data_IF_229459743192
#
_entry.id   IF_229459743192
#
_cell.length_a   1.000
_cell.length_b   1.000
_cell.length_c   1.000
_cell.angle_alpha   90.00
_cell.angle_beta   90.00
_cell.angle_gamma   90.00
#
_symmetry.space_group_name_H-M   'P 1'
#
loop_
_entity.id
_entity.type
_entity.pdbx_description
1 polymer ?
#
# COMPACT_ATOMS: atom_id res chain seq x y z
N UNK A 1 -11.14 14.63 16.32
CA UNK A 1 -11.37 13.51 15.15
C UNK A 1 -10.09 14.20 14.36
N UNK A 2 -9.19 13.65 13.65
CA UNK A 2 -8.51 14.06 12.71
C UNK A 2 -9.21 13.58 11.30
N UNK A 3 -9.72 14.97 10.25
CA UNK A 3 -10.36 14.87 9.36
C UNK A 3 -9.65 13.97 8.57
N UNK A 4 -10.17 12.44 8.48
CA UNK A 4 -9.46 11.90 7.44
C UNK A 4 -9.85 11.92 5.84
N UNK A 5 -9.59 12.17 5.38
CA UNK A 5 -9.77 12.64 3.80
C UNK A 5 -10.88 11.55 3.12
N UNK A 6 -12.00 11.81 2.99
CA UNK A 6 -13.52 11.40 2.59
C UNK A 6 -12.82 10.28 1.41
N UNK A 7 -12.33 10.84 0.41
CA UNK A 7 -11.55 10.26 -0.92
C UNK A 7 -10.13 10.32 -0.73
N UNK A 8 -9.91 8.78 -1.37
CA UNK A 8 -8.31 8.84 -2.22
C UNK A 8 -8.58 8.18 -3.32
N UNK A 9 -7.08 7.99 -3.83
CA UNK A 9 -7.33 7.64 -5.14
C UNK A 9 -6.03 6.80 -5.29
N UNK A 10 -5.67 5.73 -5.94
CA UNK A 10 -4.64 4.76 -6.68
C UNK A 10 -4.62 5.26 -8.80
N UNK A 11 -3.57 5.63 -8.30
CA UNK A 11 -2.82 5.58 -9.58
C UNK A 11 -1.67 4.48 -10.55
N UNK A 12 -2.08 4.05 -11.31
CA UNK A 12 -0.99 3.08 -11.57
C UNK A 12 -0.84 4.33 -13.08
N UNK A 13 0.65 3.40 -13.65
CA UNK A 13 0.83 4.38 -14.64
C UNK A 13 1.84 3.40 -15.95
N UNK A 14 1.72 3.36 -17.13
CA UNK A 14 2.45 2.35 -18.25
C UNK A 14 3.61 3.68 -19.08
N UNK A 15 4.76 2.71 -19.03
CA UNK A 15 5.93 3.90 -19.95
C UNK A 15 6.16 3.03 -21.25
N UNK A 16 6.62 4.02 -22.23
CA UNK A 16 6.81 3.81 -23.28
C UNK A 16 8.66 3.00 -23.08
N UNK A 17 9.30 2.89 -24.68
CA UNK A 17 10.38 2.43 -24.17
C UNK A 17 11.29 3.88 -24.12
N UNK A 18 10.92 4.85 -24.25
CA UNK A 18 11.71 5.92 -23.68
C UNK A 18 11.62 6.63 -22.08
N UNK A 19 10.53 5.66 -21.42
CA UNK A 19 10.14 5.69 -20.13
C UNK A 19 9.81 7.13 -19.82
N UNK A 20 8.64 7.60 -21.06
CA UNK A 20 7.80 8.53 -20.97
C UNK A 20 6.19 7.70 -20.85
N UNK A 21 5.63 8.40 -19.81
CA UNK A 21 4.22 7.79 -19.40
C UNK A 21 3.28 7.75 -20.62
N UNK A 22 2.81 6.78 -20.86
CA UNK A 22 1.71 6.84 -22.22
C UNK A 22 0.10 6.22 -22.11
N UNK A 23 -0.03 5.85 -20.47
CA UNK A 23 -1.17 5.64 -20.00
C UNK A 23 -1.27 5.60 -18.48
N UNK A 24 -2.53 6.40 -17.88
CA UNK A 24 -2.50 6.79 -16.39
C UNK A 24 -3.88 5.82 -16.36
N UNK A 25 -3.75 5.00 -15.65
CA UNK A 25 -4.79 5.04 -14.31
C UNK A 25 -5.28 5.06 -13.35
N UNK A 26 -6.71 5.54 -13.11
CA UNK A 26 -6.75 6.23 -11.78
C UNK A 26 -8.40 5.94 -10.97
N UNK A 27 -8.26 5.59 -9.78
CA UNK A 27 -9.25 4.93 -9.37
C UNK A 27 -9.82 5.70 -8.13
N UNK A 28 -10.63 6.47 -7.67
CA UNK A 28 -11.35 6.97 -6.92
C UNK A 28 -12.18 6.30 -5.81
N UNK A 29 -11.91 6.45 -4.33
CA UNK A 29 -12.16 5.09 -3.27
C UNK A 29 -12.94 5.92 -2.19
N UNK A 30 -13.68 5.62 -1.75
CA UNK A 30 -14.04 5.88 -0.27
C UNK A 30 -12.68 5.22 0.87
N UNK A 31 -12.19 6.23 1.50
CA UNK A 31 -11.28 5.67 2.77
C UNK A 31 -11.84 4.82 3.59
N UNK A 32 -12.55 4.71 3.80
CA UNK A 32 -13.30 4.08 4.78
C UNK A 32 -13.45 2.48 4.89
N UNK A 33 -13.53 2.33 3.32
CA UNK A 33 -13.93 1.14 2.75
C UNK A 33 -13.23 0.14 1.54
N UNK A 34 -12.07 1.37 0.79
CA UNK A 34 -11.56 1.15 -0.25
C UNK A 34 -12.55 0.62 -1.62
N UNK A 35 -13.95 1.17 -1.26
CA UNK A 35 -14.92 0.54 -2.36
C UNK A 35 -14.54 2.01 -3.74
N UNK A 36 -14.30 1.53 -4.75
CA UNK A 36 -14.61 2.47 -6.30
C UNK A 36 -15.68 3.46 -5.96
N UNK A 37 -15.22 4.37 -5.75
CA UNK A 37 -16.21 5.38 -6.34
C UNK A 37 -16.52 5.91 -7.72
N UNK A 38 -15.53 6.16 -8.50
CA UNK A 38 -15.19 6.40 -10.00
C UNK A 38 -13.65 6.26 -10.53
N UNK A 39 -13.52 6.34 -11.48
CA UNK A 39 -12.43 5.84 -12.25
C UNK A 39 -12.05 6.67 -13.52
N UNK A 40 -10.77 6.91 -14.27
CA UNK A 40 -10.67 6.85 -15.38
C UNK A 40 -9.55 6.33 -15.95
N UNK A 41 -9.23 6.24 -17.29
CA UNK A 41 -8.34 5.84 -18.15
C UNK A 41 -7.56 6.80 -18.90
N UNK A 42 -6.37 7.66 -18.91
CA UNK A 42 -6.15 8.36 -20.02
C UNK A 42 -4.94 7.98 -20.57
N UNK A 43 -4.69 7.44 -21.84
CA UNK A 43 -4.23 7.25 -22.80
C UNK A 43 -3.40 8.64 -23.48
N UNK A 44 -1.68 8.52 -23.81
CA UNK A 44 -1.05 9.39 -24.31
C UNK A 44 -0.87 9.44 -25.65
N UNK A 45 -1.68 9.68 -27.09
CA UNK A 45 -1.43 9.25 -28.28
C UNK A 45 0.20 9.54 -28.13
N UNK A 46 0.39 10.58 -28.55
CA UNK A 46 2.09 10.96 -28.77
C UNK A 46 3.29 10.20 -27.93
N UNK A 47 2.88 9.94 -27.10
CA UNK A 47 4.09 9.12 -26.30
C UNK A 47 3.39 7.73 -26.59
N UNK A 48 2.55 7.00 -26.46
CA UNK A 48 2.11 5.72 -27.21
C UNK A 48 2.79 5.39 -28.83
N UNK A 49 2.94 6.34 -29.53
CA UNK A 49 3.31 6.19 -30.84
C UNK A 49 4.55 5.53 -30.92
N UNK A 50 5.30 5.42 -29.78
CA UNK A 50 6.92 5.79 -29.50
C UNK A 50 6.79 3.85 -29.46
N UNK A 51 5.75 3.36 -28.91
CA UNK A 51 5.69 1.68 -28.51
C UNK A 51 6.00 1.85 -26.81
N UNK A 52 6.07 0.44 -27.12
CA UNK A 52 6.29 0.37 -24.99
C UNK A 52 5.57 -1.34 -25.00
N UNK A 53 6.54 -1.90 -24.16
CA UNK A 53 6.47 -3.12 -23.16
C UNK A 53 5.15 -3.69 -23.54
N UNK A 54 4.37 -2.86 -23.00
CA UNK A 54 2.65 -3.08 -22.67
C UNK A 54 1.76 -1.89 -23.56
N UNK A 55 2.24 -1.53 -24.79
CA UNK A 55 1.56 -0.46 -25.57
C UNK A 55 0.10 -1.41 -26.42
N UNK A 56 0.65 -2.74 -26.24
CA UNK A 56 -0.66 -3.63 -26.95
C UNK A 56 -1.50 -4.08 -26.41
N UNK A 57 -1.53 -3.68 -24.83
CA UNK A 57 -2.48 -3.79 -23.77
C UNK A 57 -3.56 -3.17 -22.92
N UNK A 58 -3.45 -1.69 -23.52
CA UNK A 58 -4.48 -0.30 -23.53
C UNK A 58 -5.88 -0.91 -23.65
N UNK A 59 -5.85 -1.97 -24.48
CA UNK A 59 -7.66 -1.60 -25.03
C UNK A 59 -8.19 -3.16 -24.66
N UNK A 60 -7.04 -4.20 -24.49
CA UNK A 60 -7.10 -5.76 -23.67
C UNK A 60 -6.22 -5.50 -23.18
N UNK A 61 -6.22 -6.02 -22.40
CA UNK A 61 -7.81 -6.76 -21.26
C UNK A 61 -8.75 -6.24 -21.00
N UNK A 62 -8.78 -4.57 -21.61
CA UNK A 62 -9.84 -4.14 -20.72
C UNK A 62 -11.60 -4.14 -20.79
N UNK A 63 -12.21 -4.69 -19.85
CA UNK A 63 -13.66 -4.94 -20.05
C UNK A 63 -14.46 -3.76 -20.85
N UNK A 64 -15.41 -4.40 -21.80
CA UNK A 64 -16.14 -3.56 -22.43
C UNK A 64 -16.93 -2.13 -21.50
N UNK A 65 -17.41 -2.50 -20.39
CA UNK A 65 -17.73 -1.39 -19.51
C UNK A 65 -16.82 -0.32 -18.83
N UNK A 66 -15.43 -0.66 -19.18
CA UNK A 66 -14.69 0.47 -18.84
C UNK A 66 -14.30 1.30 -20.13
N UNK A 67 -14.40 0.85 -21.04
CA UNK A 67 -14.16 1.72 -22.35
C UNK A 67 -14.73 2.91 -22.44
N UNK A 68 -16.03 3.62 -21.51
CA UNK A 68 -16.43 5.07 -21.54
C UNK A 68 -15.46 5.53 -20.52
N UNK A 69 -14.94 4.61 -19.55
CA UNK A 69 -13.89 5.71 -18.83
C UNK A 69 -12.55 6.23 -19.25
N UNK A 70 -12.28 5.43 -21.04
CA UNK A 70 -11.12 5.96 -21.82
C UNK A 70 -11.10 6.72 -22.24
N UNK A 71 -9.98 8.49 -22.18
CA UNK A 71 -9.86 9.16 -22.73
C UNK A 71 -8.44 9.16 -23.40
N UNK A 72 -8.76 9.13 -24.62
CA UNK A 72 -7.39 9.76 -25.50
C UNK A 72 -7.32 11.30 -25.27
N UNK A 73 -5.75 11.96 -25.48
CA UNK A 73 -5.59 12.85 -25.26
C UNK A 73 -3.73 12.68 -26.02
N UNK A 74 -3.68 13.72 -26.86
CA UNK A 74 -2.31 13.89 -27.45
C UNK A 74 -1.24 14.06 -26.51
N UNK A 75 -1.54 14.98 -25.71
CA UNK A 75 -0.20 15.45 -25.00
C UNK A 75 -0.26 15.07 -23.38
N UNK A 76 1.15 14.84 -22.58
CA UNK A 76 0.87 14.33 -21.25
C UNK A 76 0.53 15.59 -20.65
N UNK A 77 0.94 17.33 -21.24
CA UNK A 77 0.53 18.25 -20.66
C UNK A 77 -1.09 18.06 -20.59
N UNK A 78 -2.00 18.03 -21.19
CA UNK A 78 -3.49 17.62 -21.34
C UNK A 78 -4.08 17.01 -20.12
N UNK A 79 -3.39 15.36 -20.17
CA UNK A 79 -3.65 14.41 -19.29
C UNK A 79 -3.40 15.07 -17.99
N UNK A 80 -1.79 15.65 -17.60
CA UNK A 80 -1.80 16.11 -16.45
C UNK A 80 -2.96 17.30 -15.96
N UNK A 81 -3.22 17.96 -16.74
CA UNK A 81 -4.51 19.17 -16.35
C UNK A 81 -6.32 18.49 -16.05
N UNK A 82 -6.36 17.15 -16.94
CA UNK A 82 -7.55 16.80 -16.62
C UNK A 82 -7.37 15.76 -14.98
N UNK A 83 -5.98 15.54 -15.00
CA UNK A 83 -5.89 14.47 -13.96
C UNK A 83 -5.54 15.39 -12.54
N UNK A 84 -5.28 16.40 -12.60
CA UNK A 84 -5.29 17.38 -11.45
C UNK A 84 -6.82 17.67 -10.94
N UNK A 85 -7.50 18.32 -12.20
CA UNK A 85 -8.80 18.68 -12.22
C UNK A 85 -9.87 17.53 -11.41
N UNK A 86 -9.51 16.39 -11.77
CA UNK A 86 -10.35 15.05 -11.55
C UNK A 86 -10.47 14.71 -10.07
N UNK A 87 -8.48 14.86 -9.51
CA UNK A 87 -8.29 14.60 -8.40
C UNK A 87 -8.79 15.80 -7.17
N UNK A 88 -8.85 16.75 -7.79
CA UNK A 88 -9.63 18.24 -6.66
C UNK A 88 -11.21 18.34 -6.65
N UNK A 89 -11.80 17.36 -7.75
CA UNK A 89 -12.80 17.34 -7.79
C UNK A 89 -13.43 16.51 -6.77
N UNK A 90 -13.27 15.26 -6.67
CA UNK A 90 -13.27 14.30 -5.50
C UNK A 90 -12.40 14.97 -4.16
N UNK A 91 -11.95 15.94 -3.96
CA UNK A 91 -10.98 16.36 -2.70
C UNK A 91 -10.25 15.40 -2.31
N UNK A 92 -8.90 15.10 -2.93
CA UNK A 92 -8.03 14.54 -2.74
C UNK A 92 -7.05 14.80 -2.47
N UNK A 93 -6.60 13.75 -1.17
CA UNK A 93 -5.16 14.61 -0.76
C UNK A 93 -4.27 13.74 -0.40
N UNK A 94 -4.30 12.46 -0.41
CA UNK A 94 -3.62 11.14 -0.82
C UNK A 94 -3.62 10.65 -1.90
N UNK A 95 -2.95 10.08 -2.32
CA UNK A 95 -2.80 9.08 -3.85
C UNK A 95 -1.95 8.20 -3.33
N UNK A 96 -2.21 6.92 -3.89
CA UNK A 96 -1.07 5.30 -3.90
C UNK A 96 -0.59 4.79 -4.94
N UNK A 97 0.14 4.00 -4.71
CA UNK A 97 0.04 3.31 -6.20
C UNK A 97 1.34 2.22 -5.40
N UNK A 98 1.24 0.96 -5.95
CA UNK A 98 1.58 -0.26 -5.76
C UNK A 98 3.62 0.01 -5.13
N UNK A 99 3.80 0.97 -5.92
CA UNK A 99 5.35 1.24 -5.78
C UNK A 99 5.74 2.59 -5.66
N UNK A 100 6.92 3.32 -5.22
CA UNK A 100 7.26 4.66 -5.93
C UNK A 100 7.69 5.20 -7.54
N UNK A 101 7.17 3.52 -8.28
CA UNK A 101 7.52 3.99 -9.66
C UNK A 101 6.63 5.32 -10.17
N UNK A 102 5.47 4.54 -9.86
CA UNK A 102 4.44 5.97 -10.69
C UNK A 102 4.05 6.93 -9.91
N UNK A 103 5.20 7.44 -8.61
CA UNK A 103 5.11 8.37 -7.69
C UNK A 103 6.20 9.58 -8.52
N UNK A 104 7.95 8.41 -9.32
CA UNK A 104 8.78 9.27 -9.60
C UNK A 104 8.61 9.47 -11.25
N UNK A 105 7.44 9.00 -11.74
CA UNK A 105 6.71 8.97 -13.49
C UNK A 105 5.66 10.49 -13.50
N UNK A 106 5.11 11.04 -12.36
CA UNK A 106 4.16 12.18 -12.20
C UNK A 106 4.51 13.30 -11.24
N UNK A 107 5.76 14.32 -11.05
CA UNK A 107 6.19 14.75 -10.53
C UNK A 107 5.53 15.83 -10.28
N UNK A 108 4.46 16.20 -11.54
CA UNK A 108 3.93 17.47 -11.29
C UNK A 108 2.49 17.11 -10.46
N UNK A 109 2.19 16.00 -9.67
CA UNK A 109 1.62 15.79 -8.84
C UNK A 109 1.60 16.27 -7.54
N UNK A 110 3.62 16.15 -6.85
CA UNK A 110 4.06 16.20 -5.40
C UNK A 110 4.09 16.86 -4.91
N UNK A 111 3.43 18.02 -5.10
CA UNK A 111 3.01 19.77 -4.47
C UNK A 111 2.08 19.58 -3.61
N UNK A 112 1.00 19.10 -4.26
CA UNK A 112 -0.49 19.20 -4.03
C UNK A 112 -0.87 17.55 -3.44
N UNK A 113 -0.57 16.43 -4.14
CA UNK A 113 -1.06 15.61 -3.45
C UNK A 113 0.04 14.68 -2.39
N UNK A 114 -0.36 13.82 -1.14
CA UNK A 114 0.53 12.87 -0.51
C UNK A 114 0.73 11.49 -1.21
N UNK A 115 2.06 11.22 -1.50
CA UNK A 115 2.16 9.75 -1.81
C UNK A 115 2.17 8.79 -0.73
N UNK A 116 1.22 7.64 -1.11
CA UNK A 116 1.85 6.37 -0.19
C UNK A 116 2.09 5.33 -0.95
N UNK A 117 2.88 4.35 -0.71
CA UNK A 117 3.49 3.16 -1.13
C UNK A 117 2.65 2.20 -0.47
N UNK A 118 2.15 1.49 -1.08
CA UNK A 118 1.15 0.43 -1.35
C UNK A 118 2.17 -0.89 -0.41
N UNK A 119 3.04 -1.46 -1.08
CA UNK A 119 4.18 -2.38 -1.28
C UNK A 119 4.55 -2.27 0.34
N UNK A 120 5.10 -1.34 0.87
CA UNK A 120 5.12 -1.45 2.55
C UNK A 120 4.48 -2.40 3.41
N UNK A 121 3.66 -2.23 3.10
CA UNK A 121 2.48 -3.10 3.50
C UNK A 121 1.94 -4.43 3.00
N UNK A 122 2.14 -4.52 2.31
CA UNK A 122 1.70 -5.73 1.69
C UNK A 122 2.94 -6.85 1.70
N UNK A 123 4.07 -6.16 1.49
CA UNK A 123 4.65 -7.43 1.67
C UNK A 123 5.79 -7.94 3.20
N UNK A 124 4.98 -6.97 4.37
CA UNK A 124 5.66 -7.19 5.78
C UNK A 124 4.36 -7.98 6.30
N UNK A 125 5.29 -9.25 7.16
CA UNK A 125 4.42 -9.64 7.75
C UNK A 125 3.75 -9.71 8.72
N UNK A 126 3.91 -8.72 9.48
CA UNK A 126 3.26 -7.40 10.62
C UNK A 126 1.89 -6.85 9.82
N UNK A 127 1.37 -6.71 8.55
CA UNK A 127 0.79 -5.75 7.95
C UNK A 127 -0.03 -7.35 6.72
N UNK A 128 0.63 -7.63 6.06
CA UNK A 128 0.14 -8.76 5.19
C UNK A 128 0.03 -10.38 6.20
N UNK A 129 -0.71 -10.94 6.75
CA UNK A 129 -0.82 -11.84 7.86
C UNK A 129 -1.05 -13.04 6.85
N UNK A 130 -1.48 -12.69 5.35
CA UNK A 130 -1.02 -13.63 4.53
C UNK A 130 0.27 -14.58 4.02
N UNK A 131 1.15 -13.94 4.22
CA UNK A 131 2.54 -14.05 3.98
C UNK A 131 2.94 -15.22 5.01
N UNK A 132 3.25 -16.66 4.69
CA UNK A 132 3.58 -18.10 4.96
C UNK A 132 4.59 -17.90 6.13
N UNK A 133 4.37 -18.86 6.77
CA UNK A 133 5.07 -18.61 8.18
C UNK A 133 6.59 -19.19 8.27
N UNK A 134 6.96 -19.94 7.12
CA UNK A 134 8.21 -20.27 6.93
C UNK A 134 8.98 -19.25 5.42
N UNK A 135 8.35 -18.19 4.81
CA UNK A 135 8.28 -17.32 4.14
C UNK A 135 9.95 -16.44 4.72
N UNK A 136 10.55 -16.32 3.38
CA UNK A 136 11.79 -15.94 3.70
C UNK A 136 12.10 -13.98 3.63
N UNK A 137 11.94 -13.82 5.02
CA UNK A 137 11.94 -12.49 5.25
C UNK A 137 13.06 -11.87 5.96
N UNK A 138 13.19 -10.27 5.74
CA UNK A 138 13.83 -9.56 6.22
C UNK A 138 13.92 -9.51 8.08
N UNK A 139 15.11 -9.13 8.29
CA UNK A 139 14.74 -9.02 9.62
C UNK A 139 13.50 -7.56 10.43
N UNK A 140 12.78 -7.21 9.56
CA UNK A 140 12.07 -6.09 9.77
C UNK A 140 10.79 -6.55 9.33
N UNK A 141 10.70 -8.10 8.90
CA UNK A 141 9.29 -8.88 8.53
C UNK A 141 8.92 -8.88 6.87
N UNK A 142 9.69 -7.76 6.22
CA UNK A 142 9.72 -7.76 4.65
C UNK A 142 10.07 -8.75 4.21
N UNK A 143 9.18 -9.47 3.15
CA UNK A 143 9.21 -10.16 2.14
C UNK A 143 10.83 -10.24 1.10
N UNK A 144 11.46 -11.00 1.00
CA UNK A 144 12.66 -10.78 0.04
C UNK A 144 12.17 -11.63 -1.53
N UNK A 145 11.35 -12.08 -1.54
CA UNK A 145 10.98 -11.75 -2.97
C UNK A 145 9.24 -12.47 -3.15
N UNK A 146 9.07 -12.88 -3.96
CA UNK A 146 7.18 -12.83 -4.34
C UNK A 146 6.41 -12.23 -3.84
N UNK A 147 7.02 -10.58 -3.86
CA UNK A 147 5.87 -9.35 -3.42
C UNK A 147 5.67 -8.47 -4.52
N UNK A 148 5.87 -8.97 -5.76
CA UNK A 148 5.19 -7.88 -6.57
C UNK A 148 3.84 -8.00 -6.59
N UNK A 149 3.08 -7.28 -7.02
CA UNK A 149 1.68 -6.89 -7.55
C UNK A 149 0.87 -8.16 -7.58
N UNK A 150 1.38 -8.59 -8.54
CA UNK A 150 0.61 -10.01 -8.78
C UNK A 150 0.70 -10.87 -7.69
N UNK A 151 2.11 -11.28 -7.44
CA UNK A 151 2.38 -12.28 -5.81
C UNK A 151 1.60 -11.90 -5.29
N UNK A 152 1.02 -10.85 -4.63
CA UNK A 152 0.76 -10.44 -3.50
C UNK A 152 -0.84 -10.46 -3.91
N UNK A 153 -1.15 -9.77 -5.19
CA UNK A 153 -2.66 -10.53 -5.15
C UNK A 153 -3.05 -11.74 -5.61
N UNK A 154 -2.51 -12.61 -6.06
CA UNK A 154 -2.80 -14.14 -5.76
C UNK A 154 -2.30 -14.46 -4.41
N UNK A 155 -1.81 -14.12 -3.79
CA UNK A 155 -1.89 -14.17 -2.27
C UNK A 155 -2.55 -14.11 -1.19
N UNK A 156 -3.04 -12.86 -1.75
CA UNK A 156 -4.57 -12.60 -1.50
C UNK A 156 -5.46 -13.33 -1.81
N UNK A 157 -6.15 -13.39 -2.82
CA UNK A 157 -6.71 -13.98 -3.21
C UNK A 157 -7.27 -15.75 -3.13
N UNK A 158 -5.94 -16.06 -3.44
CA UNK A 158 -5.68 -17.63 -3.32
C UNK A 158 -5.76 -18.05 -5.08
N UNK A 159 -5.73 -17.06 -5.84
CA UNK A 159 -5.97 -16.88 -7.46
C UNK A 159 -4.43 -17.23 -7.83
N UNK A 160 -4.18 -18.06 -8.34
CA UNK A 160 -2.92 -18.74 -8.83
C UNK A 160 -2.95 -18.59 -10.12
N UNK A 161 -3.84 -18.76 -11.00
CA UNK A 161 -4.02 -18.10 -12.31
C UNK A 161 -3.93 -16.34 -12.71
N UNK A 162 -4.55 -15.72 -11.72
CA UNK A 162 -4.36 -14.49 -12.00
C UNK A 162 -3.06 -13.64 -12.54
N UNK A 163 -3.19 -13.09 -13.38
CA UNK A 163 -1.82 -12.05 -13.80
C UNK A 163 -2.36 -11.06 -13.76
N UNK A 164 -1.28 -9.87 -14.20
CA UNK A 164 -1.42 -8.87 -14.11
C UNK A 164 -1.36 -8.46 -15.55
N UNK A 165 -1.87 -7.13 -15.94
CA UNK A 165 -2.58 -6.92 -17.22
C UNK A 165 -1.87 -6.09 -17.96
N UNK A 166 -0.85 -5.13 -17.36
CA UNK A 166 -0.13 -4.47 -17.49
C UNK A 166 -1.03 -3.60 -18.19
N UNK A 167 -2.28 -2.91 -18.09
CA UNK A 167 -3.68 -1.70 -18.38
C UNK A 167 -3.52 -1.05 -16.95
N UNK A 168 -2.64 -0.10 -16.75
CA UNK A 168 -2.89 1.14 -15.77
C UNK A 168 -3.68 1.10 -15.06
N UNK A 169 -5.04 0.77 -15.88
CA UNK A 169 -6.38 1.39 -15.14
C UNK A 169 -7.23 -0.12 -14.20
N UNK A 170 -7.00 -1.68 -15.50
CA UNK A 170 -6.93 -2.86 -14.41
C UNK A 170 -5.95 -2.99 -12.84
N UNK A 171 -4.48 -2.15 -13.34
CA UNK A 171 -3.37 -2.43 -12.06
C UNK A 171 -4.01 -1.54 -10.96
N UNK A 172 -4.41 -0.40 -11.45
CA UNK A 172 -4.97 0.34 -10.24
C UNK A 172 -5.99 -0.18 -9.49
N UNK A 173 -7.38 -1.36 -10.20
CA UNK A 173 -8.42 -1.45 -9.25
C UNK A 173 -7.48 -2.89 -8.46
N UNK A 174 -6.84 -3.33 -9.27
CA UNK A 174 -5.97 -4.15 -8.26
C UNK A 174 -5.45 -3.91 -7.72
N UNK A 175 -4.54 -3.03 -7.36
CA UNK A 175 -3.92 -2.10 -6.53
C UNK A 175 -4.85 -2.28 -5.21
N UNK A 176 -5.83 -1.17 -5.74
CA UNK A 176 -6.98 -0.72 -5.15
C UNK A 176 -7.55 -2.19 -3.97
N UNK A 177 -8.22 -3.32 -4.58
CA UNK A 177 -8.33 -4.50 -4.49
C UNK A 177 -7.85 -5.17 -3.16
N UNK A 178 -6.00 -4.51 -3.51
CA UNK A 178 -4.97 -5.21 -2.48
C UNK A 178 -5.09 -4.60 -1.33
N UNK A 179 -5.23 -3.12 -0.83
CA UNK A 179 -5.59 -2.38 0.30
C UNK A 179 -6.88 -2.67 0.66
N UNK A 180 -7.67 -3.62 -0.05
CA UNK A 180 -8.89 -4.17 0.69
C UNK A 180 -8.87 -5.10 1.04
N UNK A 181 -8.05 -6.25 1.00
CA UNK A 181 -7.82 -7.61 1.10
C UNK A 181 -6.81 -7.81 2.15
N UNK A 182 -5.79 -6.49 2.30
CA UNK A 182 -4.75 -6.40 3.61
C UNK A 182 -5.85 -6.00 4.70
N UNK A 183 -7.02 -5.52 4.42
CA UNK A 183 -7.79 -5.27 5.42
C UNK A 183 -7.10 -4.59 6.82
N UNK A 184 -6.65 -3.40 6.24
CA UNK A 184 -6.05 -2.46 7.10
C UNK A 184 -6.78 -1.12 7.37
N UNK A 185 -6.96 -0.49 8.37
CA UNK A 185 -7.66 1.15 8.54
C UNK A 185 -6.41 2.00 7.63
N UNK A 186 -7.24 3.29 7.41
CA UNK A 186 -6.72 3.74 5.91
C UNK A 186 -5.39 5.06 6.86
N UNK A 187 -5.29 5.11 8.47
CA UNK A 187 -4.39 5.41 8.91
C UNK A 187 -3.47 4.84 9.27
N UNK A 188 -3.27 3.22 9.06
CA UNK A 188 -2.16 2.46 8.86
C UNK A 188 -1.28 2.88 7.91
N UNK A 189 -2.43 2.60 6.66
CA UNK A 189 -1.22 3.21 5.35
C UNK A 189 -0.67 4.54 5.57
N UNK A 190 -1.21 5.32 5.83
CA UNK A 190 -0.88 7.06 5.73
C UNK A 190 0.52 7.21 7.12
N UNK A 191 0.33 6.17 7.92
CA UNK A 191 1.67 6.38 8.94
C UNK A 191 2.40 5.45 9.33
N UNK A 192 3.04 4.89 7.84
CA UNK A 192 4.30 4.26 7.53
C UNK A 192 5.30 4.33 8.57
N UNK A 193 5.99 5.45 8.79
CA UNK A 193 7.31 5.86 9.66
C UNK A 193 6.74 5.51 10.70
N UNK A 194 5.76 5.62 11.58
CA UNK A 194 5.71 5.68 12.74
C UNK A 194 5.68 4.12 13.08
N UNK A 195 4.80 3.33 12.41
CA UNK A 195 4.81 2.04 12.42
C UNK A 195 6.30 1.27 12.53
N UNK A 196 7.59 2.26 11.77
CA UNK A 196 8.81 1.15 12.11
C UNK A 196 9.25 2.02 13.23
N UNK A 197 8.79 3.30 13.93
CA UNK A 197 9.58 3.71 15.24
C UNK A 197 8.99 2.69 16.09
N UNK A 198 7.51 2.37 16.83
CA UNK A 198 7.27 1.12 17.41
C UNK A 198 8.46 -0.14 17.49
N UNK A 199 9.65 -0.06 16.57
CA UNK A 199 9.88 -1.36 16.46
C UNK A 199 11.62 -1.08 16.70
N UNK A 200 11.87 0.50 16.70
CA UNK A 200 13.81 0.64 16.97
C UNK A 200 13.59 0.42 19.17
N UNK A 201 12.47 0.41 19.34
CA UNK A 201 12.72 0.34 21.19
C UNK A 201 11.95 -0.63 21.53
N UNK A 202 12.90 -1.82 21.92
CA UNK A 202 12.73 -2.64 22.66
C UNK A 202 12.65 -1.71 24.05
N UNK A 203 11.87 -1.32 25.18
CA UNK A 203 12.28 -0.79 26.45
C UNK A 203 13.13 -1.98 27.12
N UNK A 204 14.33 -1.70 27.64
CA UNK A 204 14.77 -2.24 28.50
C UNK A 204 14.24 -2.20 29.50
N UNK A 205 13.56 -3.54 29.71
CA UNK A 205 13.11 -3.51 31.19
C UNK A 205 14.61 -3.50 31.91
N UNK A 206 15.25 -2.35 32.64
CA UNK A 206 16.26 -2.31 33.44
C UNK A 206 16.14 -3.46 34.81
N UNK A 207 16.43 -4.75 34.70
CA UNK A 207 16.38 -5.35 35.95
C UNK A 207 17.75 -5.54 36.41
N UNK A 208 18.37 -4.27 36.31
CA UNK A 208 19.33 -4.13 37.35
C UNK A 208 18.73 -2.69 38.31
N UNK A 209 17.93 -2.84 39.04
CA UNK A 209 16.99 -2.07 40.16
C UNK A 209 15.94 -2.96 40.89
N UNK A 210 16.07 -4.36 41.44
CA UNK A 210 15.70 -4.64 42.29
C UNK A 210 16.68 -5.17 43.74
N UNK A 211 16.64 -3.82 43.93
CA UNK A 211 16.81 -4.43 45.90
C UNK A 211 16.88 -5.51 46.29
N UNK A 212 17.58 -6.20 46.62
CA UNK A 212 16.93 -7.54 47.22
C UNK A 212 17.26 -7.17 48.81
N UNK A 213 15.66 -6.69 49.55
CA UNK A 213 15.54 -6.83 50.99
C UNK A 213 15.86 -7.65 51.42
N UNK A 214 17.28 -8.01 51.46
CA UNK A 214 17.33 -8.99 52.24
C UNK A 214 16.72 -9.56 53.90
N UNK A 215 16.00 -8.53 54.17
CA UNK A 215 15.08 -8.27 55.74
C UNK A 215 14.04 -8.98 55.62
N UNK A 216 13.33 -9.40 54.33
CA UNK A 216 12.15 -10.25 54.15
C UNK A 216 12.02 -11.48 54.45
N UNK A 217 13.22 -12.21 53.79
CA UNK A 217 13.40 -13.69 54.02
C UNK A 217 13.42 -14.51 55.19
N UNK A 218 13.82 -13.47 56.11
CA UNK A 218 14.21 -14.42 57.26
C UNK A 218 13.06 -14.03 58.37
N UNK A 219 12.17 -14.08 58.52
CA UNK A 219 11.24 -13.45 58.63
C UNK A 219 9.81 -14.90 58.35
N UNK A 220 9.74 -14.97 57.28
CA UNK A 220 8.72 -16.02 56.55
C UNK A 220 9.58 -17.48 56.93
N UNK A 221 10.61 -17.68 57.26
CA UNK A 221 10.97 -19.37 57.74
C UNK A 221 10.98 -19.58 59.50
N UNK A 222 10.53 -18.36 60.14
CA UNK A 222 10.04 -18.18 61.13
C UNK A 222 8.52 -18.98 61.81
N UNK A 223 8.09 -18.12 61.14
CA UNK A 223 6.64 -18.60 61.16
C UNK A 223 6.05 -19.80 61.09
N UNK A 224 6.52 -20.80 59.67
CA UNK A 224 6.27 -21.85 59.36
C UNK A 224 6.69 -23.22 60.48
N UNK A 225 8.11 -23.03 61.31
CA UNK A 225 8.63 -23.66 61.89
C UNK A 225 7.27 -24.25 63.32
N UNK A 226 6.24 -23.38 63.61
CA UNK A 226 5.35 -23.29 64.60
C UNK A 226 3.98 -24.15 64.48
N UNK A 227 4.00 -24.03 63.13
CA UNK A 227 2.52 -24.80 62.84
C UNK A 227 2.41 -26.31 62.79
N UNK A 228 3.30 -26.48 63.39
CA UNK A 228 3.67 -28.41 62.49
C UNK A 228 3.87 -29.38 63.87
N UNK A 229 3.62 -29.13 64.97
CA UNK A 229 3.86 -29.46 66.18
C UNK A 229 2.22 -29.42 66.75
N UNK A 230 1.24 -30.20 66.89
CA UNK A 230 0.42 -30.53 67.37
C UNK A 230 -0.38 -31.74 67.09
#
# INVERSE_FOLDING_TARGET
MTNVNKNIVVIDVETNYQNEVFSVGVVIADSTNFKSIDKKYWIIKNNLKVGGMYARNILAPLPLEFREETIFLETRKEMIVYLIKFLKYYEVKNWFSYTKFDFRHLPELHKSFKHNDISIFAKNKQFNKYIPLNAETSKNGDLKRGWKAEDIYRMLTKDENYFETHNALLDAIDELRIMELLNLDIETFLNSNKNKEKITSPKKINLSKASINKKALLKVQKVQKVKLNL
#
